data_IF_454153860736
#
_entry.id   IF_454153860736
#
_cell.length_a   1.000
_cell.length_b   1.000
_cell.length_c   1.000
_cell.angle_alpha   90.00
_cell.angle_beta   90.00
_cell.angle_gamma   90.00
#
_symmetry.space_group_name_H-M   'P 1'
#
loop_
_entity.id
_entity.type
_entity.pdbx_description
1 polymer ?
#
# COMPACT_ATOMS: atom_id res chain seq x y z
N UNK A 1 -2.25 9.97 -26.67
CA UNK A 1 -3.61 10.31 -25.80
C UNK A 1 -2.90 9.59 -24.65
N UNK A 2 -2.69 10.64 -23.20
CA UNK A 2 -2.67 9.71 -21.90
C UNK A 2 -3.90 9.15 -21.65
N UNK A 3 -4.27 7.80 -20.98
CA UNK A 3 -5.34 7.23 -21.08
C UNK A 3 -5.84 8.48 -19.56
N UNK A 4 -7.14 9.06 -19.33
CA UNK A 4 -7.15 9.72 -17.97
C UNK A 4 -7.48 8.35 -17.19
N UNK A 5 -6.85 8.99 -16.32
CA UNK A 5 -6.59 8.50 -14.85
C UNK A 5 -7.44 8.99 -13.79
N UNK A 6 -8.51 8.02 -13.22
CA UNK A 6 -9.64 8.20 -12.20
C UNK A 6 -9.19 7.59 -11.16
N UNK A 7 -9.40 8.64 -9.68
CA UNK A 7 -8.85 8.27 -8.10
C UNK A 7 -9.95 7.80 -7.85
N UNK A 8 -10.74 6.96 -7.19
CA UNK A 8 -11.90 6.65 -6.51
C UNK A 8 -11.72 5.96 -5.04
N UNK A 9 -12.64 5.39 -4.11
CA UNK A 9 -12.04 4.99 -2.70
C UNK A 9 -10.40 4.11 -2.99
N UNK A 10 -11.05 3.15 -3.91
CA UNK A 10 -9.50 2.59 -3.67
C UNK A 10 -7.84 3.40 -3.14
N UNK A 11 -8.02 4.10 -4.37
CA UNK A 11 -6.89 5.08 -4.42
C UNK A 11 -6.14 5.99 -3.07
N UNK A 12 -8.29 6.01 -2.58
CA UNK A 12 -7.95 6.48 -1.07
C UNK A 12 -7.34 6.08 -0.16
N UNK A 13 -8.00 4.28 -0.39
CA UNK A 13 -7.04 3.30 0.73
C UNK A 13 -5.27 3.48 0.85
N UNK A 14 -5.70 3.23 -1.23
CA UNK A 14 -4.11 2.90 -1.02
C UNK A 14 -3.31 3.79 -1.02
N UNK A 15 -3.52 5.00 -0.44
CA UNK A 15 -2.54 6.32 -0.20
C UNK A 15 -2.92 6.43 0.95
N UNK A 16 -4.14 6.05 2.23
CA UNK A 16 -3.65 5.92 3.61
C UNK A 16 -2.81 4.97 3.89
N UNK A 17 -2.55 3.42 3.23
CA UNK A 17 -2.13 2.69 4.00
C UNK A 17 -0.45 3.36 3.07
N UNK A 18 -0.39 3.56 2.25
CA UNK A 18 1.24 4.54 1.65
C UNK A 18 1.64 5.36 2.90
N UNK A 19 0.80 6.06 3.53
CA UNK A 19 1.54 6.64 4.72
C UNK A 19 2.02 6.08 6.45
N UNK A 20 1.11 4.96 6.29
CA UNK A 20 2.01 3.65 7.48
C UNK A 20 3.03 3.64 7.16
N UNK A 21 3.83 3.73 8.00
CA UNK A 21 5.13 3.50 8.53
C UNK A 21 5.16 1.81 8.31
N UNK A 22 6.03 1.07 6.93
CA UNK A 22 6.57 -0.29 7.44
C UNK A 22 7.37 -0.17 6.13
N UNK A 23 8.25 -1.10 5.66
CA UNK A 23 8.71 -1.67 4.89
C UNK A 23 7.66 -2.42 3.99
N UNK A 24 6.58 -2.60 4.11
CA UNK A 24 5.99 -3.64 3.12
C UNK A 24 4.92 -3.39 2.59
N UNK A 25 4.11 -1.95 2.78
CA UNK A 25 3.41 -1.43 2.28
C UNK A 25 3.75 -0.20 1.69
N UNK A 26 3.47 0.51 0.17
CA UNK A 26 3.75 1.66 0.20
C UNK A 26 5.22 1.52 -1.03
N UNK A 27 6.18 0.70 -0.90
CA UNK A 27 7.07 0.55 -1.77
C UNK A 27 8.40 1.04 -1.43
N UNK A 28 8.48 1.38 0.05
CA UNK A 28 9.66 1.84 0.63
C UNK A 28 11.08 0.66 0.52
N UNK A 29 11.77 1.08 0.81
CA UNK A 29 13.07 0.54 0.51
C UNK A 29 14.07 0.70 1.98
N UNK A 30 14.18 -0.53 2.55
CA UNK A 30 14.81 0.05 3.98
C UNK A 30 16.22 0.91 3.72
N UNK A 31 17.12 0.29 3.04
CA UNK A 31 18.54 1.22 2.90
C UNK A 31 18.35 2.67 2.12
N UNK A 32 17.15 3.34 2.03
CA UNK A 32 16.94 4.13 1.00
C UNK A 32 16.07 5.63 1.69
N UNK A 33 17.35 6.30 2.47
CA UNK A 33 16.23 7.21 3.42
C UNK A 33 16.08 8.27 2.65
N UNK A 34 16.56 9.09 1.83
CA UNK A 34 15.97 10.30 0.77
C UNK A 34 14.55 9.59 0.23
N UNK A 35 14.67 8.21 -0.73
CA UNK A 35 13.57 7.73 -1.32
C UNK A 35 12.62 7.61 -0.68
N UNK A 36 12.71 7.11 0.43
CA UNK A 36 11.18 7.02 1.53
C UNK A 36 10.95 8.15 1.89
N UNK A 37 12.07 9.16 2.23
CA UNK A 37 11.32 10.42 2.92
C UNK A 37 10.24 10.89 1.31
N UNK A 38 11.31 11.14 0.44
CA UNK A 38 10.07 11.41 -1.09
C UNK A 38 8.88 10.36 -1.12
N UNK A 39 8.61 9.25 -1.07
CA UNK A 39 8.02 8.31 -1.51
C UNK A 39 6.51 8.52 -0.35
N UNK A 40 6.97 8.70 1.10
CA UNK A 40 6.25 9.43 2.19
C UNK A 40 5.30 10.34 2.16
N UNK A 41 6.27 11.34 1.28
CA UNK A 41 5.64 12.71 1.13
C UNK A 41 4.83 12.57 -0.19
N UNK A 42 5.06 12.01 -0.88
CA UNK A 42 3.99 11.54 -2.09
C UNK A 42 2.79 11.08 -1.46
N UNK A 43 3.14 10.04 -0.85
CA UNK A 43 1.79 9.30 -0.22
C UNK A 43 0.91 10.06 0.56
N UNK A 44 1.43 11.28 1.72
CA UNK A 44 1.03 11.47 2.10
C UNK A 44 0.12 13.13 1.09
N UNK A 45 0.46 13.42 0.35
CA UNK A 45 -0.10 14.39 -0.43
C UNK A 45 -1.14 13.90 -1.34
N UNK A 46 -0.80 12.61 -1.68
CA UNK A 46 -2.14 12.08 -2.22
C UNK A 46 -3.40 11.49 -1.38
N UNK A 47 -3.33 11.22 -0.49
CA UNK A 47 -4.06 10.89 0.95
C UNK A 47 -4.73 12.18 1.03
N UNK A 48 -4.08 13.28 1.44
CA UNK A 48 -4.49 15.17 1.63
C UNK A 48 -5.42 15.72 0.80
N UNK A 49 -4.84 14.85 -0.52
CA UNK A 49 -5.22 15.48 -2.20
C UNK A 49 -7.37 14.91 -1.68
N UNK A 50 -7.10 13.53 -1.70
CA UNK A 50 -8.45 12.86 -1.82
C UNK A 50 -9.69 13.03 -0.88
N UNK A 51 -8.67 13.19 0.48
CA UNK A 51 -9.61 13.20 1.35
C UNK A 51 -10.08 14.79 1.32
N UNK A 52 -9.65 15.66 1.17
CA UNK A 52 -10.47 17.09 0.56
C UNK A 52 -11.15 16.90 -0.40
N UNK A 53 -11.11 16.09 -1.67
CA UNK A 53 -11.65 15.44 -2.60
C UNK A 53 -13.50 15.25 -2.46
N UNK A 54 -12.81 13.79 -1.49
CA UNK A 54 -14.05 13.11 -0.72
C UNK A 54 -14.96 13.76 0.52
N UNK A 55 -14.43 15.03 1.21
CA UNK A 55 -14.31 15.56 2.31
C UNK A 55 -14.68 14.79 3.23
N UNK A 56 -13.50 13.78 3.40
CA UNK A 56 -13.49 12.72 4.56
C UNK A 56 -11.89 12.71 5.22
N UNK A 57 -12.00 12.86 6.67
CA UNK A 57 -11.02 12.55 7.26
C UNK A 57 -10.73 11.35 7.84
N UNK A 58 -10.13 9.69 7.10
CA UNK A 58 -9.78 8.33 7.96
C UNK A 58 -8.99 8.36 9.11
N UNK A 59 -9.56 9.42 10.15
CA UNK A 59 -9.37 9.71 11.50
C UNK A 59 -10.31 9.25 12.41
N UNK A 60 -10.24 8.69 13.86
CA UNK A 60 -11.02 8.74 14.91
C UNK A 60 -12.78 9.73 14.87
N UNK A 61 -11.60 11.05 14.86
CA UNK A 61 -12.88 12.12 14.90
C UNK A 61 -13.21 12.73 13.50
N UNK A 62 -12.95 11.92 12.64
CA UNK A 62 -13.53 12.54 10.98
C UNK A 62 -14.92 11.52 10.38
N UNK A 63 -14.43 10.18 11.60
CA UNK A 63 -15.15 8.83 11.25
C UNK A 63 -16.73 9.02 11.96
N UNK A 64 -17.60 8.93 11.20
CA UNK A 64 -19.17 8.93 12.24
C UNK A 64 -19.27 7.61 12.82
N UNK A 65 -18.91 6.82 12.43
CA UNK A 65 -18.91 5.51 13.04
C UNK A 65 -17.89 4.84 14.07
N UNK A 66 -17.80 4.61 15.47
CA UNK A 66 -16.30 4.47 16.28
C UNK A 66 -16.43 2.82 15.83
N UNK A 67 -17.69 1.96 15.88
CA UNK A 67 -17.03 0.70 16.03
C UNK A 67 -16.56 -0.04 14.09
N UNK A 68 -17.27 0.79 13.15
CA UNK A 68 -16.72 0.37 11.88
C UNK A 68 -15.37 1.04 11.40
N UNK A 69 -15.19 2.14 11.84
CA UNK A 69 -13.52 2.89 12.45
C UNK A 69 -12.24 2.04 12.74
N UNK A 70 -13.15 1.14 14.01
CA UNK A 70 -12.36 0.44 14.77
C UNK A 70 -11.84 -0.70 14.11
N UNK A 71 -13.07 -1.52 12.79
CA UNK A 71 -12.59 -2.52 11.96
C UNK A 71 -11.63 -2.39 10.89
N UNK A 72 -12.14 -0.89 10.34
CA UNK A 72 -10.94 -0.23 9.70
C UNK A 72 -9.85 -0.32 9.91
N UNK A 73 -9.77 0.28 11.16
CA UNK A 73 -7.98 0.24 11.80
C UNK A 73 -7.64 -1.33 12.46
N UNK A 74 -8.56 -2.29 12.50
CA UNK A 74 -7.63 -3.49 12.62
C UNK A 74 -7.56 -4.05 11.32
N UNK A 75 -8.51 -3.82 10.19
CA UNK A 75 -7.97 -4.39 8.54
C UNK A 75 -6.72 -3.55 8.22
N UNK A 76 -6.47 -2.44 8.42
CA UNK A 76 -5.39 -1.60 7.96
C UNK A 76 -3.97 -2.71 8.90
N UNK A 77 -4.28 -2.48 10.18
CA UNK A 77 -2.80 -3.16 10.50
C UNK A 77 -2.70 -4.45 10.45
N UNK A 78 -3.82 -5.16 10.11
CA UNK A 78 -3.61 -6.89 9.34
C UNK A 78 -3.15 -6.84 8.13
N UNK A 79 -3.57 -6.06 7.25
CA UNK A 79 -2.81 -6.26 5.82
C UNK A 79 -1.15 -5.61 6.17
N UNK A 80 -0.91 -4.66 6.87
CA UNK A 80 0.09 -4.41 6.92
C UNK A 80 1.32 -5.45 8.00
N UNK A 81 0.44 -6.39 8.78
CA UNK A 81 0.96 -7.64 9.35
C UNK A 81 1.63 -8.48 8.01
N UNK A 82 0.77 -8.95 6.82
CA UNK A 82 1.15 -9.84 5.92
C UNK A 82 2.80 -9.68 5.89
N UNK A 83 3.29 -11.53 5.46
CA UNK A 83 4.76 -11.41 5.40
C UNK A 83 4.91 -12.62 5.30
N UNK A 84 5.49 -12.99 4.35
CA UNK A 84 6.31 -14.31 4.10
C UNK A 84 7.87 -14.55 5.11
N UNK A 85 7.90 -15.76 4.58
CA UNK A 85 9.51 -16.32 5.27
C UNK A 85 10.32 -15.93 4.90
N UNK A 86 10.67 -15.02 3.65
CA UNK A 86 11.88 -14.21 3.35
C UNK A 86 12.05 -13.06 3.55
N UNK A 87 10.72 -12.91 4.60
CA UNK A 87 10.95 -11.29 5.09
C UNK A 87 11.77 -10.86 5.75
N UNK A 88 12.82 -9.68 5.72
CA UNK A 88 14.01 -9.59 6.54
C UNK A 88 15.11 -10.11 6.21
N UNK A 89 15.04 -10.69 4.76
CA UNK A 89 16.70 -11.19 4.14
C UNK A 89 16.43 -10.38 2.58
N UNK A 90 17.80 -9.36 3.40
CA UNK A 90 18.25 -8.94 2.30
C UNK A 90 18.90 -9.38 0.86
N UNK A 91 19.40 -10.66 1.34
CA UNK A 91 20.39 -11.62 0.44
C UNK A 91 19.90 -13.05 -0.03
N UNK A 92 18.63 -13.63 -0.69
CA UNK A 92 18.82 -14.59 0.09
C UNK A 92 19.37 -15.86 -1.16
N UNK A 93 20.20 -15.47 -1.75
CA UNK A 93 20.91 -15.81 -2.68
C UNK A 93 22.12 -17.33 -2.49
N UNK A 94 22.47 -17.24 -1.05
CA UNK A 94 23.16 -17.85 -0.68
C UNK A 94 22.13 -19.06 0.35
N UNK A 95 21.00 -18.79 0.62
CA UNK A 95 20.42 -19.51 1.30
C UNK A 95 19.38 -20.01 -0.10
N UNK A 96 18.81 -19.37 -1.47
CA UNK A 96 18.59 -20.37 -2.47
C UNK A 96 19.12 -21.39 -2.68
N UNK A 97 20.75 -21.01 -2.80
CA UNK A 97 21.50 -22.42 -3.35
C UNK A 97 21.75 -23.32 -2.21
N UNK A 98 21.38 -23.24 -0.63
CA UNK A 98 21.58 -24.45 -0.25
C UNK A 98 20.63 -25.03 -0.39
N UNK A 99 19.25 -23.98 -0.27
CA UNK A 99 17.59 -24.65 -0.61
C UNK A 99 17.77 -26.02 -2.14
N UNK A 100 18.58 -25.41 -3.06
CA UNK A 100 18.81 -25.95 -4.17
C UNK A 100 19.44 -27.38 -4.11
N UNK A 101 20.75 -27.36 -3.37
CA UNK A 101 21.68 -28.47 -2.83
C UNK A 101 21.17 -29.75 -1.58
N UNK A 102 20.24 -28.92 -1.47
CA UNK A 102 18.84 -29.79 -0.48
C UNK A 102 17.92 -30.86 -1.43
N UNK A 103 17.79 -30.64 -1.99
CA UNK A 103 17.13 -31.92 -3.30
C UNK A 103 15.76 -31.50 -2.85
N UNK A 104 15.14 -32.91 -2.83
CA UNK A 104 13.42 -33.04 -2.77
C UNK A 104 12.74 -32.12 -1.03
N UNK A 105 13.66 -31.86 -0.10
CA UNK A 105 13.83 -31.18 0.88
C UNK A 105 13.65 -29.40 0.56
N UNK A 106 14.48 -28.95 -0.12
CA UNK A 106 14.44 -27.46 -1.12
C UNK A 106 13.28 -27.29 -1.55
N UNK A 107 12.98 -28.10 -2.64
CA UNK A 107 11.58 -28.21 -3.31
C UNK A 107 10.08 -27.73 -2.73
N UNK A 108 10.63 -28.76 -1.56
CA UNK A 108 9.25 -28.21 -0.71
C UNK A 108 9.12 -27.23 -0.04
N UNK A 109 10.58 -26.56 0.40
CA UNK A 109 10.42 -25.41 1.31
C UNK A 109 10.15 -23.77 0.03
N UNK A 110 10.75 -24.08 -1.02
CA UNK A 110 10.46 -23.18 -2.09
C UNK A 110 8.77 -23.14 -2.18
N UNK A 111 8.48 -24.45 -3.12
CA UNK A 111 7.22 -23.84 -3.05
C UNK A 111 5.81 -24.30 -2.14
N UNK A 112 6.36 -24.43 -0.83
CA UNK A 112 5.40 -23.57 0.53
C UNK A 112 5.70 -22.10 0.27
N UNK A 113 6.62 -21.98 -0.26
CA UNK A 113 7.20 -20.16 0.27
C UNK A 113 6.51 -19.78 -0.64
N UNK A 114 6.31 -19.99 -2.34
CA UNK A 114 5.39 -19.43 -3.13
C UNK A 114 3.85 -19.61 -2.68
N UNK A 115 3.39 -20.51 -2.05
CA UNK A 115 1.34 -20.60 -1.74
C UNK A 115 1.52 -20.11 -0.79
N UNK A 116 2.44 -19.64 0.13
CA UNK A 116 2.36 -18.05 1.35
C UNK A 116 2.17 -16.92 0.37
N UNK A 117 3.07 -16.87 -0.55
CA UNK A 117 3.32 -15.58 -1.46
C UNK A 117 2.01 -15.39 -2.06
N UNK A 118 1.40 -15.94 -2.78
CA UNK A 118 0.17 -16.16 -3.44
C UNK A 118 -1.16 -16.12 -2.52
N UNK A 119 -1.02 -16.66 -0.86
CA UNK A 119 -1.99 -16.22 -0.18
C UNK A 119 -2.14 -14.76 0.21
N UNK A 120 -1.12 -14.57 0.41
CA UNK A 120 -0.30 -13.02 1.70
C UNK A 120 -1.24 -11.88 0.03
N UNK A 121 -0.77 -12.55 -1.51
CA UNK A 121 -1.55 -11.63 -2.68
C UNK A 121 -3.20 -11.55 -2.47
N UNK A 122 -3.74 -12.65 -2.10
CA UNK A 122 -5.37 -12.89 -2.52
C UNK A 122 -5.74 -12.29 -0.92
N UNK A 123 -5.40 -12.83 0.05
CA UNK A 123 -5.42 -12.08 1.57
C UNK A 123 -5.27 -10.33 1.48
N UNK A 124 -4.65 -9.75 0.42
CA UNK A 124 -4.51 -8.40 0.72
C UNK A 124 -5.41 -7.81 -0.33
N UNK A 125 -5.86 -8.67 -1.18
CA UNK A 125 -6.71 -7.74 -2.14
C UNK A 125 -7.96 -8.19 -1.24
N UNK A 126 -8.05 -9.05 -0.73
CA UNK A 126 -9.45 -9.26 0.09
C UNK A 126 -9.73 -8.00 1.18
N UNK A 127 -8.49 -7.93 1.94
CA UNK A 127 -7.91 -7.11 3.32
C UNK A 127 -8.59 -5.32 2.42
N UNK A 128 -7.74 -5.20 1.02
CA UNK A 128 -8.20 -4.06 0.06
C UNK A 128 -9.91 -3.50 -0.12
N UNK A 129 -10.65 -4.64 -0.46
CA UNK A 129 -11.91 -5.11 -0.67
C UNK A 129 -12.79 -4.67 0.29
N UNK A 130 -12.30 -5.30 1.52
CA UNK A 130 -12.83 -5.11 3.07
C UNK A 130 -13.08 -2.83 3.41
N UNK A 131 -11.52 -3.04 2.96
CA UNK A 131 -11.25 -1.19 3.32
C UNK A 131 -11.94 -0.25 2.66
N UNK A 132 -12.36 -0.58 0.88
CA UNK A 132 -12.83 0.28 0.35
C UNK A 132 -14.32 0.32 0.31
N UNK A 133 -14.67 -1.01 1.09
CA UNK A 133 -16.43 -1.02 1.46
C UNK A 133 -16.34 -0.16 2.42
N UNK A 134 -15.51 -0.23 3.70
CA UNK A 134 -15.47 0.48 4.55
C UNK A 134 -15.66 2.22 4.30
N UNK A 135 -14.88 2.36 3.90
CA UNK A 135 -14.72 3.83 3.27
C UNK A 135 -15.87 4.03 2.32
N UNK A 136 -16.07 3.38 1.90
CA UNK A 136 -17.89 3.51 1.22
C UNK A 136 -18.65 3.93 1.98
N UNK A 137 -18.93 2.96 3.11
CA UNK A 137 -20.11 3.65 4.45
C UNK A 137 -19.68 4.86 4.88
N UNK A 138 -18.51 5.42 5.27
CA UNK A 138 -18.05 6.74 5.74
C UNK A 138 -18.53 7.47 4.31
N UNK A 139 -18.02 7.83 3.20
CA UNK A 139 -18.55 8.28 2.67
C UNK A 139 -20.11 8.84 2.36
N UNK A 140 -21.41 7.53 2.55
CA UNK A 140 -21.78 7.60 2.26
C UNK A 140 -22.59 7.60 0.62
N UNK A 141 -23.72 9.02 0.45
CA UNK A 141 -23.13 8.99 -0.91
C UNK A 141 -22.33 9.69 -2.14
N UNK A 142 -21.45 10.07 -1.29
CA UNK A 142 -20.26 10.59 -1.69
C UNK A 142 -19.39 9.27 -2.13
N UNK A 143 -19.83 7.77 -2.14
CA UNK A 143 -19.07 6.55 -2.16
C UNK A 143 -18.85 6.38 -3.58
N UNK A 144 -19.25 7.02 -4.99
CA UNK A 144 -19.14 6.73 -6.29
C UNK A 144 -18.68 7.76 -6.96
N UNK A 145 -18.52 8.63 -5.86
CA UNK A 145 -17.24 10.01 -6.39
C UNK A 145 -15.88 9.56 -6.88
N UNK A 146 -15.52 9.65 -8.42
CA UNK A 146 -13.95 9.53 -9.24
C UNK A 146 -13.52 10.49 -9.19
N UNK A 147 -12.11 10.92 -9.06
CA UNK A 147 -11.79 12.54 -9.37
C UNK A 147 -10.32 11.74 -10.28
N UNK A 148 -10.41 13.24 -11.70
CA UNK A 148 -9.90 13.41 -12.43
C UNK A 148 -8.15 13.36 -12.03
N UNK A 149 -6.72 13.30 -12.81
CA UNK A 149 -6.04 13.53 -12.20
C UNK A 149 -5.55 15.23 -11.95
N UNK A 150 -6.17 15.91 -13.05
CA UNK A 150 -6.19 17.48 -13.25
C UNK A 150 -6.98 18.13 -11.82
N UNK A 151 -7.78 17.53 -10.89
CA UNK A 151 -8.33 17.69 -10.14
C UNK A 151 -7.68 17.36 -8.91
N UNK A 152 -6.95 16.55 -8.93
CA UNK A 152 -5.73 16.50 -7.70
C UNK A 152 -4.66 17.32 -8.00
N UNK A 153 -4.37 17.42 -9.56
CA UNK A 153 -2.91 18.41 -9.62
C UNK A 153 -3.97 20.23 -9.43
N UNK A 154 -4.92 20.19 -9.53
CA UNK A 154 -5.33 21.37 -9.11
C UNK A 154 -5.33 21.97 -7.20
N UNK A 155 -4.87 21.20 -6.58
CA UNK A 155 -5.22 20.84 -5.25
C UNK A 155 -3.37 20.77 -4.98
N UNK A 156 -2.92 21.36 -5.98
CA UNK A 156 -1.09 21.03 -5.55
C UNK A 156 -0.49 19.57 -5.49
N UNK A 157 -1.47 18.36 -5.60
CA UNK A 157 -0.36 17.26 -5.70
C UNK A 157 0.10 16.87 -6.68
N UNK A 158 1.42 16.59 -6.46
CA UNK A 158 2.52 15.56 -6.94
C UNK A 158 2.20 14.10 -7.73
N UNK A 159 1.58 14.03 -8.55
CA UNK A 159 1.33 12.82 -9.01
C UNK A 159 2.00 12.20 -9.54
N UNK A 160 3.16 12.30 -9.63
CA UNK A 160 4.65 11.76 -10.00
C UNK A 160 5.16 11.17 -8.62
N UNK A 161 4.97 9.77 -8.57
CA UNK A 161 5.63 8.92 -7.77
C UNK A 161 7.18 9.02 -7.79
N UNK A 162 7.54 9.17 -6.73
CA UNK A 162 9.23 9.24 -6.84
C UNK A 162 9.76 7.96 -7.11
N UNK A 163 11.03 7.71 -8.01
CA UNK A 163 11.48 6.42 -8.85
C UNK A 163 12.70 6.54 -7.55
N UNK A 164 13.22 4.93 -7.65
CA UNK A 164 14.47 4.72 -6.64
C UNK A 164 15.46 5.00 -7.71
N UNK A 165 15.85 5.06 -8.93
CA UNK A 165 16.62 5.51 -9.26
C UNK A 165 17.34 7.39 -9.29
N UNK A 166 16.20 7.84 -9.15
CA UNK A 166 16.40 9.26 -8.89
C UNK A 166 17.10 9.29 -7.66
N UNK A 167 17.41 8.70 -6.65
CA UNK A 167 18.05 8.66 -5.63
C UNK A 167 19.03 7.85 -5.05
N UNK A 168 19.27 6.68 -5.92
CA UNK A 168 20.20 6.13 -6.30
C UNK A 168 21.60 6.15 -6.81
N UNK A 169 22.35 7.15 -6.45
CA UNK A 169 24.05 7.72 -7.03
C UNK A 169 24.37 6.58 -7.11
N UNK A 170 24.75 5.82 -8.54
CA UNK A 170 25.96 4.78 -8.80
C UNK A 170 27.19 5.54 -8.00
N UNK A 171 27.86 5.17 -7.38
CA UNK A 171 29.42 5.26 -7.08
C UNK A 171 30.03 4.05 -7.67
#
# INVERSE_FOLDING_TARGET
MSEQRWYGRRELVEAYLGCRDGERYGGYRREAGAFNAALRAHHQGMLDGLERLFEVRLTPEGIPDPVLHMLFRSTVESVLALTDPWSGFLEAGLLHLRLDRAGEAGTKVMAASDRIWSRNNESREDHLIILEELVGLFLGDRAHHAFTADELRALGVDLQRPRPVDYFTSD
#
